data_IF_086708520119
#
_entry.id   IF_086708520119
#
_cell.length_a   1.000
_cell.length_b   1.000
_cell.length_c   1.000
_cell.angle_alpha   90.00
_cell.angle_beta   90.00
_cell.angle_gamma   90.00
#
_symmetry.space_group_name_H-M   'P 1'
#
loop_
_entity.id
_entity.type
_entity.pdbx_description
1 polymer ?
#
# COMPACT_ATOMS: atom_id res chain seq x y z
N UNK A 1 6.84 -23.02 -31.55
CA UNK A 1 7.69 -23.07 -31.54
C UNK A 1 8.47 -21.72 -30.69
N UNK A 2 8.83 -21.71 -29.47
CA UNK A 2 9.29 -20.77 -28.46
C UNK A 2 10.47 -19.73 -29.08
N UNK A 3 10.59 -18.48 -29.45
CA UNK A 3 11.89 -17.96 -29.90
C UNK A 3 13.21 -17.52 -28.75
N UNK A 4 14.02 -18.54 -29.36
CA UNK A 4 15.00 -18.64 -27.96
C UNK A 4 15.36 -16.78 -27.78
N UNK A 5 15.14 -15.79 -28.36
CA UNK A 5 15.05 -14.52 -28.55
C UNK A 5 13.97 -13.75 -27.37
N UNK A 6 13.20 -14.62 -26.51
CA UNK A 6 12.35 -13.78 -25.98
C UNK A 6 13.05 -13.10 -24.44
N UNK A 7 12.59 -11.85 -24.79
CA UNK A 7 13.14 -11.28 -23.73
C UNK A 7 12.13 -11.23 -22.09
N UNK A 8 12.90 -11.50 -20.79
CA UNK A 8 12.18 -11.37 -20.38
C UNK A 8 11.77 -10.27 -19.65
N UNK A 9 10.67 -9.63 -19.18
CA UNK A 9 9.84 -8.20 -18.84
C UNK A 9 9.40 -8.35 -17.73
N UNK A 10 9.43 -7.54 -17.26
CA UNK A 10 8.96 -7.10 -15.72
C UNK A 10 7.00 -7.80 -16.06
N UNK A 11 6.26 -6.86 -17.07
CA UNK A 11 5.06 -6.93 -17.42
C UNK A 11 4.71 -8.56 -17.54
N UNK A 12 6.05 -9.26 -18.60
CA UNK A 12 5.69 -10.97 -18.73
C UNK A 12 5.87 -11.78 -17.30
N UNK A 13 6.70 -10.83 -16.08
CA UNK A 13 6.34 -11.93 -14.72
C UNK A 13 5.02 -11.44 -14.16
N UNK A 14 4.49 -10.52 -14.43
CA UNK A 14 2.63 -10.12 -14.22
C UNK A 14 3.71 -8.64 -12.83
N UNK A 15 4.50 -8.12 -13.84
CA UNK A 15 4.67 -6.71 -12.69
C UNK A 15 4.51 -5.48 -14.15
N UNK A 16 3.42 -5.36 -14.66
CA UNK A 16 3.07 -3.94 -14.90
C UNK A 16 3.49 -2.39 -14.10
N UNK A 17 4.35 -2.24 -14.69
CA UNK A 17 5.18 -0.89 -13.70
C UNK A 17 4.12 0.14 -14.13
N UNK A 18 3.70 0.52 -15.46
CA UNK A 18 2.96 1.46 -15.85
C UNK A 18 1.68 1.85 -15.39
N UNK A 19 1.05 0.57 -15.11
CA UNK A 19 -0.12 -0.08 -14.74
C UNK A 19 -0.06 0.55 -13.22
N UNK A 20 0.72 0.65 -12.28
CA UNK A 20 1.30 0.78 -11.01
C UNK A 20 1.67 2.27 -10.73
N UNK A 21 1.98 2.55 -11.56
CA UNK A 21 2.38 4.05 -11.97
C UNK A 21 0.86 4.41 -12.03
N UNK A 22 0.03 4.39 -12.72
CA UNK A 22 -1.15 4.68 -13.49
C UNK A 22 -2.13 4.55 -11.78
N UNK A 23 -1.77 3.27 -11.35
CA UNK A 23 -2.98 3.25 -9.79
C UNK A 23 -1.76 4.29 -8.68
N UNK A 24 -1.02 4.79 -8.37
CA UNK A 24 -0.38 5.62 -7.73
C UNK A 24 -0.82 6.98 -8.19
N UNK A 25 -1.01 7.68 -9.26
CA UNK A 25 -1.62 8.68 -9.53
C UNK A 25 -3.02 8.82 -8.95
N UNK A 26 -3.93 7.55 -9.43
CA UNK A 26 -5.24 7.64 -9.17
C UNK A 26 -5.33 7.76 -7.75
N UNK A 27 -4.87 6.62 -6.69
CA UNK A 27 -5.11 6.94 -5.35
C UNK A 27 -4.39 8.34 -4.92
N UNK A 28 -3.78 8.96 -5.25
CA UNK A 28 -3.51 10.41 -4.75
C UNK A 28 -4.75 11.33 -3.84
N UNK A 29 -5.62 11.48 -4.90
CA UNK A 29 -6.26 12.76 -4.05
C UNK A 29 -7.21 12.01 -3.06
N UNK A 30 -7.09 10.62 -3.43
CA UNK A 30 -8.08 10.02 -1.80
C UNK A 30 -7.24 10.09 -0.68
N UNK A 31 -5.87 9.65 -0.41
CA UNK A 31 -4.47 9.58 0.15
C UNK A 31 -4.38 11.19 1.04
N UNK A 32 -5.03 12.02 0.00
CA UNK A 32 -4.69 13.70 0.12
C UNK A 32 -5.51 13.64 1.16
N UNK A 33 -6.38 12.89 1.73
CA UNK A 33 -7.83 13.31 2.15
C UNK A 33 -8.05 12.97 3.99
N UNK A 34 -6.82 12.08 3.90
CA UNK A 34 -5.72 11.17 5.35
C UNK A 34 -4.79 11.76 5.60
N UNK A 35 -3.98 12.60 4.84
CA UNK A 35 -2.70 13.59 5.64
C UNK A 35 -3.45 14.63 6.82
N UNK A 36 -2.16 14.80 7.45
CA UNK A 36 -2.30 15.94 8.47
C UNK A 36 -0.66 16.91 8.18
N UNK A 37 -0.79 17.40 9.23
CA UNK A 37 0.11 18.19 9.25
C UNK A 37 1.43 17.71 9.54
N UNK A 38 1.51 16.51 10.16
CA UNK A 38 2.84 15.68 10.85
C UNK A 38 3.23 14.45 9.70
N UNK A 39 2.83 14.43 8.67
CA UNK A 39 3.16 13.94 7.40
C UNK A 39 3.94 14.48 6.29
N UNK A 40 4.77 14.53 6.93
CA UNK A 40 6.12 15.43 5.99
C UNK A 40 6.69 14.74 4.32
N UNK A 41 6.43 13.78 3.74
CA UNK A 41 6.54 13.32 3.08
C UNK A 41 5.36 13.24 1.79
N UNK A 42 5.63 12.92 0.53
CA UNK A 42 4.38 12.32 -0.45
C UNK A 42 4.63 11.31 -0.61
N UNK A 43 3.00 11.10 -1.27
CA UNK A 43 2.62 9.61 -1.39
C UNK A 43 4.02 9.01 -2.88
N UNK A 44 4.48 8.00 -2.82
CA UNK A 44 5.42 7.42 -4.17
C UNK A 44 6.93 7.66 -3.86
N UNK A 45 7.41 8.19 -2.49
CA UNK A 45 8.44 7.40 -2.44
C UNK A 45 9.05 6.37 -1.28
N UNK A 46 10.55 6.39 -1.13
CA UNK A 46 10.76 5.25 -0.59
C UNK A 46 10.17 4.85 1.13
N UNK A 47 9.87 5.92 1.64
CA UNK A 47 9.14 5.61 3.03
C UNK A 47 8.46 6.88 3.34
N UNK A 48 7.75 6.41 4.15
CA UNK A 48 7.10 7.54 4.85
C UNK A 48 7.61 8.15 5.74
N UNK A 49 7.33 9.46 5.72
CA UNK A 49 8.35 10.48 7.23
C UNK A 49 6.56 10.94 7.95
N UNK A 50 7.17 11.17 9.16
CA UNK A 50 6.03 11.38 10.03
C UNK A 50 6.64 12.19 11.07
N UNK A 51 6.45 13.26 11.41
CA UNK A 51 6.71 14.02 12.66
C UNK A 51 6.06 13.48 14.55
N UNK A 52 6.35 12.69 14.81
CA UNK A 52 6.22 12.52 15.99
C UNK A 52 6.12 13.65 17.14
N UNK A 53 5.21 13.67 17.93
CA UNK A 53 4.83 15.14 19.10
C UNK A 53 5.59 14.59 20.48
N UNK A 54 6.65 14.68 20.38
CA UNK A 54 7.45 14.22 21.44
C UNK A 54 7.07 14.95 22.65
N UNK A 55 6.37 16.23 22.63
CA UNK A 55 5.54 16.63 23.96
C UNK A 55 4.31 16.21 24.16
N UNK A 56 4.12 15.02 24.09
CA UNK A 56 2.32 14.91 23.87
C UNK A 56 2.58 13.61 24.77
N UNK A 57 4.02 12.78 24.57
CA UNK A 57 4.17 11.54 25.08
C UNK A 57 5.12 11.37 26.28
N UNK A 58 4.69 10.77 26.84
CA UNK A 58 6.37 10.76 27.89
C UNK A 58 7.35 9.95 27.52
N UNK A 59 6.74 8.62 27.30
CA UNK A 59 7.62 7.38 26.40
C UNK A 59 6.92 7.17 25.36
N UNK A 60 7.17 7.83 23.97
CA UNK A 60 6.45 7.28 22.74
C UNK A 60 7.15 5.96 22.25
N UNK A 61 6.46 5.02 21.81
CA UNK A 61 6.57 3.86 21.26
C UNK A 61 6.23 3.81 20.22
N UNK A 62 6.73 3.77 18.82
CA UNK A 62 6.56 3.52 17.57
C UNK A 62 5.97 1.73 17.05
N UNK A 63 4.83 1.88 16.73
CA UNK A 63 4.27 0.48 16.46
C UNK A 63 4.02 0.51 14.88
N UNK A 64 4.55 -0.01 14.14
CA UNK A 64 4.30 -0.20 12.34
C UNK A 64 4.24 -1.60 11.86
N UNK A 65 3.17 -1.97 10.98
CA UNK A 65 2.98 -3.20 10.48
C UNK A 65 2.89 -3.05 9.02
N UNK A 66 2.67 -3.69 8.26
CA UNK A 66 2.38 -4.18 7.07
C UNK A 66 1.31 -5.64 6.63
N UNK A 67 0.62 -5.43 5.90
CA UNK A 67 0.28 -7.03 5.72
C UNK A 67 -0.34 -6.49 4.02
N UNK A 68 -0.37 -8.14 3.38
CA UNK A 68 -0.30 -8.53 2.38
C UNK A 68 -2.39 -8.25 2.25
N UNK A 69 -3.12 -9.21 3.48
CA UNK A 69 -4.20 -8.99 3.26
C UNK A 69 -4.12 -10.88 3.47
N UNK A 70 -3.26 -11.70 2.62
CA UNK A 70 -3.31 -12.97 2.72
C UNK A 70 -4.36 -13.75 1.35
N UNK A 71 -4.46 -14.84 2.22
CA UNK A 71 -5.97 -15.47 1.14
C UNK A 71 -6.87 -14.81 1.03
N UNK A 72 -7.22 -13.89 1.63
CA UNK A 72 -8.40 -13.03 1.65
C UNK A 72 -8.77 -11.96 0.59
N UNK A 73 -7.51 -11.44 0.12
CA UNK A 73 -7.44 -11.06 -0.95
C UNK A 73 -7.12 -12.37 -2.67
N UNK A 74 -7.30 -13.61 -2.63
CA UNK A 74 -7.65 -14.69 -3.36
C UNK A 74 -9.17 -14.64 -3.65
N UNK A 75 -9.67 -14.67 -2.32
CA UNK A 75 -11.34 -14.88 -2.32
C UNK A 75 -11.70 -13.37 -2.66
N UNK A 76 -11.22 -12.37 -2.29
CA UNK A 76 -11.63 -11.49 -2.53
C UNK A 76 -11.72 -10.86 -4.21
N UNK A 77 -10.69 -11.68 -5.19
CA UNK A 77 -10.53 -11.44 -6.51
C UNK A 77 -11.42 -12.42 -7.65
N UNK A 78 -11.77 -13.68 -6.66
CA UNK A 78 -12.52 -14.58 -7.36
C UNK A 78 -14.07 -14.04 -7.29
N UNK A 79 -14.27 -13.79 -6.14
CA UNK A 79 -16.13 -12.63 -6.37
C UNK A 79 -15.96 -11.66 -6.80
N UNK A 80 -14.72 -10.99 -7.26
CA UNK A 80 -14.75 -9.30 -7.74
C UNK A 80 -15.21 -8.30 -6.90
N UNK A 81 -14.81 -8.84 -5.18
CA UNK A 81 -15.65 -7.76 -4.51
C UNK A 81 -14.41 -7.32 -2.97
N UNK A 82 -14.08 -6.31 -3.51
CA UNK A 82 -12.25 -5.48 -3.06
C UNK A 82 -13.17 -4.25 -1.92
N UNK A 83 -14.42 -4.00 -1.55
CA UNK A 83 -14.75 -2.47 -1.02
C UNK A 83 -14.17 -2.78 0.57
N UNK A 84 -14.10 -4.15 1.07
CA UNK A 84 -13.86 -4.48 2.49
C UNK A 84 -12.38 -4.78 2.56
N UNK A 85 -11.46 -5.08 2.22
CA UNK A 85 -10.40 -5.62 2.06
C UNK A 85 -9.57 -4.88 3.11
N UNK A 86 -9.83 -3.46 2.51
CA UNK A 86 -9.07 -2.47 3.15
C UNK A 86 -8.92 -2.07 4.86
N UNK A 87 -10.33 -1.79 5.06
CA UNK A 87 -10.85 -2.30 6.34
C UNK A 87 -10.92 -2.83 7.06
N UNK A 88 -10.95 -4.31 6.78
CA UNK A 88 -10.36 -5.39 7.16
C UNK A 88 -8.95 -5.52 7.24
N UNK A 89 -7.89 -4.81 6.77
CA UNK A 89 -6.41 -5.00 6.64
C UNK A 89 -6.58 -3.71 8.32
N UNK A 90 -6.57 -2.68 7.98
CA UNK A 90 -6.46 -1.59 8.60
C UNK A 90 -6.95 -2.06 10.20
N UNK A 91 -8.45 -2.24 10.04
CA UNK A 91 -8.29 -3.23 11.70
C UNK A 91 -7.98 -4.72 12.00
N UNK A 92 -7.56 -4.79 11.65
CA UNK A 92 -6.66 -6.04 12.11
C UNK A 92 -4.52 -5.49 12.08
N UNK A 93 -5.05 -4.77 12.19
CA UNK A 93 -3.41 -3.64 12.62
C UNK A 93 -3.62 -3.10 13.62
N UNK A 94 -4.52 -2.72 14.16
CA UNK A 94 -5.55 -1.78 15.67
C UNK A 94 -5.63 -3.20 16.55
N UNK A 95 -6.56 -4.11 16.24
CA UNK A 95 -6.77 -4.46 17.13
C UNK A 95 -5.75 -6.19 17.65
N UNK A 96 -4.91 -5.72 18.05
CA UNK A 96 -3.19 -6.83 18.70
C UNK A 96 -4.10 -7.52 19.72
#
# INVERSE_FOLDING_TARGET
MKSKNEKLTYSKSGVDIDKANDLIENIKPIVAKTLNDRVISDLGGFGGLFELDINAYKRPVLVSGTDGVGTKVMLAKQLSSFDQIGIDLVLSLIHI
#
